data_IF_161778293776
#
_entry.id   IF_161778293776
#
_cell.length_a   1.000
_cell.length_b   1.000
_cell.length_c   1.000
_cell.angle_alpha   90.00
_cell.angle_beta   90.00
_cell.angle_gamma   90.00
#
_symmetry.space_group_name_H-M   'P 1'
#
loop_
_entity.id
_entity.type
_entity.pdbx_description
1 polymer ?
#
# COMPACT_ATOMS: atom_id res chain seq x y z
N UNK A 1 -20.91 -27.81 -9.89
CA UNK A 1 -20.13 -26.35 -9.79
C UNK A 1 -19.07 -26.84 -9.06
N UNK A 2 -18.21 -26.25 -9.57
CA UNK A 2 -16.39 -26.20 -9.04
C UNK A 2 -16.31 -24.77 -7.93
N UNK A 3 -16.02 -26.07 -6.50
CA UNK A 3 -16.05 -24.56 -5.34
C UNK A 3 -14.25 -24.37 -5.04
N UNK A 4 -13.89 -23.45 -4.52
CA UNK A 4 -13.18 -22.89 -3.62
C UNK A 4 -12.18 -24.34 -3.57
N UNK A 5 -12.85 -25.26 -2.57
CA UNK A 5 -12.45 -26.02 -1.97
C UNK A 5 -11.56 -27.09 -3.02
N UNK A 6 -11.97 -27.22 -4.42
CA UNK A 6 -11.55 -28.13 -5.07
C UNK A 6 -9.58 -27.94 -5.12
N UNK A 7 -9.30 -26.40 -5.12
CA UNK A 7 -8.18 -25.80 -5.61
C UNK A 7 -7.14 -25.64 -3.87
N UNK A 8 -7.50 -26.37 -2.99
CA UNK A 8 -6.44 -26.57 -1.78
C UNK A 8 -5.84 -27.49 -1.96
N UNK A 9 -5.98 -28.71 -1.95
CA UNK A 9 -5.00 -29.70 -2.62
C UNK A 9 -3.64 -29.21 -3.55
N UNK A 10 -4.26 -28.37 -4.53
CA UNK A 10 -3.02 -27.09 -5.58
C UNK A 10 -2.50 -26.22 -5.01
N UNK A 11 -3.16 -25.69 -4.01
CA UNK A 11 -2.63 -24.10 -3.33
C UNK A 11 -1.50 -24.97 -1.94
N UNK A 12 -1.75 -26.07 -1.41
CA UNK A 12 -1.00 -26.53 -0.50
C UNK A 12 0.33 -27.15 -0.46
N UNK A 13 0.14 -27.91 -1.69
CA UNK A 13 0.51 -29.10 -2.59
C UNK A 13 2.41 -28.46 -3.08
N UNK A 14 3.58 -29.21 -1.87
CA UNK A 14 5.06 -28.74 -2.37
C UNK A 14 5.69 -28.61 -3.84
N UNK A 15 5.05 -29.40 -4.89
CA UNK A 15 5.16 -29.92 -6.39
C UNK A 15 4.72 -28.25 -6.99
N UNK A 16 5.89 -27.85 -7.34
CA UNK A 16 5.84 -26.70 -8.01
C UNK A 16 4.99 -26.65 -9.63
N UNK A 17 5.24 -27.51 -10.23
CA UNK A 17 4.66 -27.55 -11.57
C UNK A 17 2.58 -27.33 -11.16
N UNK A 18 2.56 -28.14 -9.93
CA UNK A 18 1.42 -28.23 -9.04
C UNK A 18 0.30 -27.24 -9.36
N UNK A 19 1.45 -26.45 -8.25
CA UNK A 19 1.18 -24.93 -7.83
C UNK A 19 1.17 -24.25 -9.43
N UNK A 20 1.28 -23.68 -10.52
CA UNK A 20 1.51 -23.09 -11.33
C UNK A 20 -0.11 -23.65 -12.32
N UNK A 21 -0.23 -25.01 -12.41
CA UNK A 21 -1.01 -25.58 -12.91
C UNK A 21 -2.33 -25.49 -12.34
N UNK A 22 -2.29 -25.15 -10.87
CA UNK A 22 -3.66 -24.78 -10.16
C UNK A 22 -3.78 -23.01 -10.29
N UNK A 23 -2.72 -22.26 -10.34
CA UNK A 23 -2.60 -20.48 -10.98
C UNK A 23 -3.42 -20.96 -12.14
N UNK A 24 -2.98 -21.55 -13.17
CA UNK A 24 -3.61 -21.54 -13.98
C UNK A 24 -5.89 -22.04 -14.02
N UNK A 25 -5.55 -22.71 -13.29
CA UNK A 25 -6.65 -23.10 -13.03
C UNK A 25 -7.65 -22.19 -12.12
N UNK A 26 -7.29 -21.67 -11.28
CA UNK A 26 -7.82 -20.18 -10.03
C UNK A 26 -8.46 -19.21 -10.65
N UNK A 27 -7.60 -18.74 -11.71
CA UNK A 27 -7.66 -17.46 -12.68
C UNK A 27 -8.84 -17.56 -13.30
N UNK A 28 -9.17 -18.15 -14.08
CA UNK A 28 -10.67 -18.51 -14.60
C UNK A 28 -11.26 -18.50 -13.77
N UNK A 29 -11.36 -19.29 -12.76
CA UNK A 29 -12.62 -19.74 -11.83
C UNK A 29 -13.10 -18.13 -10.91
N UNK A 30 -11.85 -17.61 -10.26
CA UNK A 30 -12.42 -15.96 -9.54
C UNK A 30 -12.60 -14.84 -10.39
N UNK A 31 -12.06 -14.99 -12.13
CA UNK A 31 -12.77 -13.83 -12.83
C UNK A 31 -14.02 -14.12 -13.44
N UNK A 32 -14.56 -15.20 -13.04
CA UNK A 32 -16.16 -15.45 -13.47
C UNK A 32 -17.00 -15.48 -12.27
N UNK A 33 -17.76 -14.15 -12.22
CA UNK A 33 -18.65 -13.33 -11.33
C UNK A 33 -19.34 -14.81 -10.72
N UNK A 34 -19.88 -15.61 -11.34
CA UNK A 34 -20.80 -16.46 -11.13
C UNK A 34 -20.30 -17.92 -10.24
N UNK A 35 -18.76 -18.28 -10.13
CA UNK A 35 -18.33 -19.09 -9.30
C UNK A 35 -18.36 -18.41 -7.60
N UNK A 36 -18.76 -19.39 -7.08
CA UNK A 36 -19.04 -19.71 -5.82
C UNK A 36 -17.87 -19.96 -4.69
N UNK A 37 -17.55 -18.45 -3.95
CA UNK A 37 -16.40 -18.67 -3.12
C UNK A 37 -16.82 -19.43 -1.79
N UNK A 38 -18.15 -19.95 -1.40
CA UNK A 38 -18.47 -20.78 -0.76
C UNK A 38 -17.54 -21.98 -0.06
N UNK A 39 -17.15 -21.85 1.24
CA UNK A 39 -16.23 -23.14 1.81
C UNK A 39 -17.06 -23.15 3.37
N UNK A 40 -16.47 -24.96 3.50
CA UNK A 40 -17.05 -25.06 4.51
C UNK A 40 -16.68 -24.95 5.76
N UNK A 41 -16.37 -23.49 6.01
CA UNK A 41 -15.94 -22.62 7.04
C UNK A 41 -14.50 -22.81 7.92
N UNK A 42 -13.73 -23.70 7.30
CA UNK A 42 -12.07 -23.65 7.63
C UNK A 42 -11.13 -24.31 6.12
N UNK A 43 -11.75 -23.89 5.41
CA UNK A 43 -10.93 -23.73 3.96
C UNK A 43 -10.11 -22.83 3.31
N UNK A 44 -10.78 -21.46 3.46
CA UNK A 44 -10.59 -20.72 3.03
C UNK A 44 -9.20 -19.89 3.81
N UNK A 45 -9.06 -19.98 4.90
CA UNK A 45 -7.84 -19.60 5.77
C UNK A 45 -6.65 -20.30 5.62
N UNK A 46 -6.68 -21.65 5.48
CA UNK A 46 -5.93 -23.02 4.17
C UNK A 46 -5.69 -22.24 3.06
N UNK A 47 -6.18 -21.89 2.52
CA UNK A 47 -5.60 -21.45 0.84
C UNK A 47 -5.46 -20.00 0.73
N UNK A 48 -5.99 -19.29 1.74
CA UNK A 48 -5.01 -18.39 1.75
C UNK A 48 -3.34 -18.11 2.75
N UNK A 49 -3.05 -18.47 3.55
CA UNK A 49 -2.26 -19.22 3.87
C UNK A 49 -1.22 -19.93 3.14
N UNK A 50 -1.87 -21.00 2.51
CA UNK A 50 -1.19 -21.69 1.03
C UNK A 50 -0.64 -20.31 0.16
N UNK A 51 -1.33 -19.22 -0.19
CA UNK A 51 -1.09 -18.62 -0.88
C UNK A 51 0.07 -17.09 -0.45
N UNK A 52 -0.41 -17.13 0.39
CA UNK A 52 1.12 -16.44 1.32
C UNK A 52 2.11 -17.08 1.07
N UNK A 53 1.94 -18.65 1.61
CA UNK A 53 3.21 -19.30 1.12
C UNK A 53 3.91 -19.06 -0.09
N UNK A 54 2.84 -19.11 -1.17
CA UNK A 54 3.06 -18.81 -2.78
C UNK A 54 4.39 -17.50 -2.84
N UNK A 55 3.17 -16.38 -2.65
CA UNK A 55 3.71 -15.32 -2.31
C UNK A 55 5.23 -15.06 -1.79
N UNK A 56 5.59 -15.46 -0.61
CA UNK A 56 6.57 -15.91 0.06
C UNK A 56 7.66 -16.64 -0.77
N UNK A 57 7.63 -17.20 -2.00
CA UNK A 57 8.51 -18.23 -2.69
C UNK A 57 9.68 -17.22 -3.44
N UNK A 58 10.67 -17.73 -3.19
CA UNK A 58 11.93 -17.56 -3.88
C UNK A 58 11.75 -17.95 -5.96
N UNK A 59 10.56 -18.43 -5.99
CA UNK A 59 10.38 -18.80 -7.42
C UNK A 59 9.30 -17.43 -7.87
N UNK A 60 9.91 -16.38 -8.57
CA UNK A 60 9.48 -15.40 -8.68
C UNK A 60 8.45 -15.29 -9.36
N UNK A 61 8.01 -16.42 -10.38
CA UNK A 61 6.67 -16.57 -10.79
C UNK A 61 5.36 -17.42 -10.13
N UNK A 62 5.89 -18.44 -9.03
CA UNK A 62 5.28 -18.52 -8.47
C UNK A 62 4.80 -17.44 -7.08
N UNK A 63 5.51 -16.38 -7.08
CA UNK A 63 5.55 -15.17 -6.19
C UNK A 63 4.25 -14.31 -6.87
N UNK A 64 4.79 -13.77 -8.18
CA UNK A 64 3.78 -13.23 -8.77
C UNK A 64 2.13 -13.95 -8.82
N UNK A 65 2.20 -14.99 -9.19
CA UNK A 65 1.09 -15.76 -9.38
C UNK A 65 -0.09 -15.62 -7.97
N UNK A 66 0.98 -15.80 -7.22
CA UNK A 66 0.38 -15.40 -5.70
C UNK A 66 -0.47 -14.41 -5.44
N UNK A 67 0.48 -13.44 -5.51
CA UNK A 67 0.13 -12.14 -5.50
C UNK A 67 -1.51 -11.90 -6.24
N UNK A 68 -1.18 -12.05 -7.92
CA UNK A 68 -2.52 -12.12 -8.64
C UNK A 68 -3.52 -12.68 -8.14
N UNK A 69 -3.67 -13.83 -7.30
CA UNK A 69 -4.73 -14.70 -7.13
C UNK A 69 -5.39 -13.99 -5.73
N UNK A 70 -4.78 -13.54 -4.96
CA UNK A 70 -5.03 -12.95 -3.62
C UNK A 70 -5.33 -11.31 -4.21
N UNK A 71 -5.27 -10.39 -5.05
CA UNK A 71 -5.92 -9.24 -5.59
C UNK A 71 -7.27 -9.97 -6.27
N UNK A 72 -7.31 -11.11 -6.75
CA UNK A 72 -8.73 -11.59 -7.69
C UNK A 72 -9.64 -12.07 -6.00
N UNK A 73 -9.44 -12.36 -5.21
CA UNK A 73 -10.21 -12.95 -4.24
C UNK A 73 -10.23 -12.18 -2.97
N UNK A 74 -9.37 -10.87 -3.28
CA UNK A 74 -9.89 -9.51 -2.33
C UNK A 74 -11.15 -8.75 -3.34
N UNK A 75 -10.60 -8.21 -4.80
CA UNK A 75 -12.17 -8.20 -5.19
C UNK A 75 -13.50 -9.07 -5.38
N UNK A 76 -12.92 -10.29 -4.58
CA UNK A 76 -14.73 -10.84 -5.25
C UNK A 76 -14.98 -11.34 -2.96
N UNK A 77 -14.18 -11.16 -2.69
CA UNK A 77 -14.67 -11.18 -1.46
C UNK A 77 -14.67 -9.89 -0.78
N UNK A 78 -14.29 -8.93 -1.07
CA UNK A 78 -14.28 -7.68 -0.60
C UNK A 78 -14.20 -7.33 1.05
N UNK A 79 -15.30 -7.16 1.97
CA UNK A 79 -15.05 -6.84 3.07
C UNK A 79 -14.74 -8.23 4.15
N UNK A 80 -15.27 -8.83 3.19
CA UNK A 80 -14.92 -10.20 3.98
C UNK A 80 -13.77 -10.56 4.12
N UNK A 81 -12.56 -10.59 3.16
CA UNK A 81 -10.85 -10.56 3.46
C UNK A 81 -10.19 -10.00 4.22
N UNK A 82 -11.08 -9.01 5.19
CA UNK A 82 -10.46 -7.90 6.32
C UNK A 82 -9.66 -8.89 7.25
N UNK A 83 -10.44 -10.20 7.66
CA UNK A 83 -9.73 -11.13 8.67
C UNK A 83 -8.43 -11.57 8.13
N UNK A 84 -8.34 -11.68 7.26
CA UNK A 84 -7.23 -12.60 6.21
C UNK A 84 -6.17 -11.34 6.20
N UNK A 85 -6.26 -10.13 6.16
CA UNK A 85 -5.19 -9.44 5.78
C UNK A 85 -3.92 -8.97 6.74
N UNK A 86 -4.03 -9.37 7.87
CA UNK A 86 -2.83 -9.78 8.62
C UNK A 86 -1.93 -11.17 8.29
N UNK A 87 -2.48 -11.69 8.03
CA UNK A 87 -1.77 -13.47 7.26
C UNK A 87 -1.08 -12.95 5.65
N UNK A 88 -1.49 -12.04 5.34
CA UNK A 88 -1.10 -11.66 3.76
C UNK A 88 0.22 -10.58 3.92
N UNK A 89 -0.52 -9.22 4.67
CA UNK A 89 0.18 -8.65 4.58
C UNK A 89 1.92 -8.20 5.03
N UNK A 90 2.63 -9.47 5.60
CA UNK A 90 3.57 -9.33 5.98
C UNK A 90 4.56 -9.66 4.17
N UNK A 91 4.25 -10.61 3.82
CA UNK A 91 4.33 -11.62 2.93
C UNK A 91 4.70 -10.23 1.63
N UNK A 92 3.31 -9.82 1.45
CA UNK A 92 3.42 -8.17 0.53
C UNK A 92 4.59 -7.27 0.97
N UNK A 93 4.66 -6.89 1.74
CA UNK A 93 5.32 -5.86 2.33
C UNK A 93 6.89 -6.64 1.91
N UNK A 94 7.43 -7.57 1.87
CA UNK A 94 8.82 -8.10 1.31
C UNK A 94 8.60 -8.35 0.30
N UNK A 95 7.48 -7.98 -0.63
CA UNK A 95 7.45 -8.07 -2.49
C UNK A 95 7.76 -6.88 -2.91
N UNK A 96 7.67 -5.32 -2.13
CA UNK A 96 8.09 -4.66 -2.63
C UNK A 96 9.41 -4.60 -2.30
N UNK A 97 10.43 -5.68 -2.34
CA UNK A 97 11.56 -5.77 -2.03
C UNK A 97 12.11 -6.44 -3.24
N UNK A 98 11.16 -7.22 -4.15
CA UNK A 98 11.76 -8.04 -5.04
C UNK A 98 12.62 -7.11 -5.99
N UNK A 99 13.20 -8.47 -6.85
CA UNK A 99 14.40 -7.76 -8.07
C UNK A 99 13.91 -7.61 -8.99
N UNK A 100 12.75 -8.40 -9.03
CA UNK A 100 11.27 -8.29 -10.51
C UNK A 100 10.61 -6.54 -10.21
N UNK A 101 10.35 -6.07 -10.98
CA UNK A 101 9.28 -5.12 -11.36
C UNK A 101 7.95 -5.56 -10.90
N UNK A 102 7.59 -6.48 -11.79
CA UNK A 102 6.14 -6.88 -12.16
C UNK A 102 5.62 -7.55 -10.88
N UNK A 103 6.75 -8.24 -9.95
CA UNK A 103 6.53 -8.26 -8.56
C UNK A 103 6.01 -7.39 -7.41
N UNK A 104 7.13 -6.20 -7.62
CA UNK A 104 6.55 -5.22 -7.10
C UNK A 104 5.68 -3.80 -7.51
N UNK A 105 5.26 -4.25 -8.56
CA UNK A 105 3.84 -3.18 -9.03
C UNK A 105 2.53 -4.44 -8.73
N UNK A 106 2.82 -5.66 -8.70
CA UNK A 106 1.78 -6.88 -8.13
C UNK A 106 1.45 -6.37 -6.51
N UNK A 107 2.45 -6.30 -6.09
CA UNK A 107 2.17 -6.02 -4.16
C UNK A 107 1.73 -4.47 -4.46
N UNK A 108 2.29 -3.60 -4.87
CA UNK A 108 1.73 -2.33 -4.99
C UNK A 108 0.09 -2.29 -5.00
N UNK A 109 -0.54 -3.39 -5.95
CA UNK A 109 -1.67 -3.26 -6.06
C UNK A 109 -2.26 -3.84 -5.33
N UNK A 110 -1.86 -5.21 -4.93
CA UNK A 110 -2.86 -5.58 -3.87
C UNK A 110 -2.89 -4.76 -2.57
N UNK A 111 -1.68 -4.25 -1.87
CA UNK A 111 -1.51 -3.24 -0.98
C UNK A 111 -2.88 -1.95 -0.93
N UNK A 112 -3.06 -1.67 -2.36
CA UNK A 112 -4.47 -1.00 -2.50
C UNK A 112 -5.34 -1.86 -2.64
N UNK A 113 -5.58 -3.00 -2.78
CA UNK A 113 -6.69 -3.80 -3.24
C UNK A 113 -7.21 -4.37 -1.07
N UNK A 114 -6.16 -4.39 -0.69
CA UNK A 114 -6.31 -4.66 0.96
C UNK A 114 -6.64 -3.09 1.75
N UNK A 115 -6.61 -1.71 1.34
CA UNK A 115 -7.03 -0.94 1.86
C UNK A 115 -8.32 -1.20 1.28
N UNK A 116 -8.80 -0.78 0.30
CA UNK A 116 -10.05 -1.29 -0.35
C UNK A 116 -10.34 -2.05 -1.37
N UNK A 117 -11.24 -2.80 -1.77
CA UNK A 117 -12.39 -3.29 -0.85
C UNK A 117 -12.36 -3.78 0.56
N UNK A 118 -11.46 -4.34 0.79
CA UNK A 118 -10.66 -5.10 1.97
C UNK A 118 -10.95 -4.24 3.37
N UNK A 119 -10.79 -3.38 3.39
CA UNK A 119 -10.61 -2.71 4.70
C UNK A 119 -10.95 -1.42 4.45
N UNK A 120 -9.56 -0.51 5.39
CA UNK A 120 -9.60 0.76 4.77
C UNK A 120 -7.94 1.19 4.85
N UNK A 121 -7.62 2.23 4.28
CA UNK A 121 -6.38 3.09 4.34
C UNK A 121 -5.82 3.34 5.53
N UNK A 122 -6.56 3.48 6.50
CA UNK A 122 -6.20 3.58 8.26
C UNK A 122 -5.42 2.27 8.52
N UNK A 123 -6.10 1.09 8.48
CA UNK A 123 -6.11 -0.38 8.69
C UNK A 123 -4.50 -0.67 8.37
N UNK A 124 -4.79 -0.48 6.82
CA UNK A 124 -3.68 -1.03 6.56
C UNK A 124 -2.47 -0.37 7.07
N UNK A 125 -2.24 0.77 6.92
CA UNK A 125 -1.05 2.22 7.12
C UNK A 125 -0.68 1.47 8.98
N UNK A 126 -1.60 1.75 9.92
CA UNK A 126 -1.15 1.20 11.36
C UNK A 126 -0.61 0.16 11.41
N UNK A 127 -0.33 -0.36 10.09
CA UNK A 127 0.23 -2.13 10.21
C UNK A 127 1.61 -1.94 9.17
N UNK A 128 2.00 -1.07 8.57
CA UNK A 128 2.97 -0.60 7.61
C UNK A 128 4.37 0.08 8.66
N UNK A 129 4.01 0.22 9.84
CA UNK A 129 4.92 1.35 10.14
C UNK A 129 6.34 0.42 10.36
N UNK A 130 6.65 -1.02 10.79
CA UNK A 130 8.02 -1.60 10.34
C UNK A 130 8.89 -1.38 8.95
N UNK A 131 8.07 -1.20 7.96
CA UNK A 131 8.29 -1.04 6.62
C UNK A 131 9.15 0.20 6.13
N UNK A 132 8.76 1.50 7.02
CA UNK A 132 9.74 2.50 6.90
C UNK A 132 10.86 2.10 7.56
N UNK A 133 11.37 1.74 8.22
CA UNK A 133 12.91 1.18 8.93
C UNK A 133 13.42 -0.57 7.91
N UNK A 134 12.97 -0.24 7.17
CA UNK A 134 12.72 -2.05 6.30
C UNK A 134 14.62 -2.04 5.77
N UNK A 135 15.25 -3.10 5.98
CA UNK A 135 16.86 -3.20 5.55
C UNK A 135 16.70 -3.03 4.08
N UNK A 136 15.80 -3.55 2.95
CA UNK A 136 16.04 -3.52 2.07
C UNK A 136 15.60 -2.08 1.42
N UNK A 137 16.26 -1.17 0.43
CA UNK A 137 15.94 -0.11 0.34
C UNK A 137 14.64 -0.02 -0.71
N UNK A 138 14.24 -0.93 -1.81
CA UNK A 138 12.92 -0.88 -2.22
C UNK A 138 11.71 -1.06 -1.73
N UNK A 139 11.85 -1.66 -0.28
CA UNK A 139 10.70 -1.79 0.56
C UNK A 139 9.85 -0.33 1.02
N UNK A 140 11.46 0.69 1.73
CA UNK A 140 10.74 1.65 1.69
C UNK A 140 10.51 2.72 1.24
N UNK A 141 11.36 2.54 -0.69
CA UNK A 141 10.89 2.97 -1.65
C UNK A 141 9.30 2.85 -1.71
N UNK A 142 8.89 1.86 -1.69
CA UNK A 142 7.65 1.22 -2.23
C UNK A 142 6.72 1.93 -1.49
N UNK A 143 6.97 1.30 0.14
CA UNK A 143 5.83 1.97 1.24
C UNK A 143 5.55 3.84 0.46
N UNK A 144 6.59 4.37 0.57
CA UNK A 144 6.40 6.03 0.30
C UNK A 144 5.80 5.96 -1.03
N UNK A 145 5.90 5.08 -1.78
CA UNK A 145 5.11 5.35 -3.40
C UNK A 145 3.68 4.98 -2.96
N UNK A 146 3.76 4.21 -2.54
CA UNK A 146 1.79 3.21 -1.60
C UNK A 146 1.20 4.60 -0.70
N UNK A 147 2.24 5.38 -0.12
CA UNK A 147 1.79 6.35 0.46
C UNK A 147 1.27 7.75 -0.73
N UNK A 148 1.56 7.79 -1.78
CA UNK A 148 1.38 8.71 -2.88
C UNK A 148 0.33 8.50 -3.49
N UNK A 149 0.43 7.16 -3.46
CA UNK A 149 -0.89 6.65 -4.64
C UNK A 149 -1.98 6.58 -3.51
N UNK A 150 -1.99 6.17 -2.44
CA UNK A 150 -3.27 5.93 -1.48
C UNK A 150 -3.78 7.34 -0.78
N UNK A 151 -2.94 8.17 -0.99
CA UNK A 151 -3.60 9.70 -0.89
C UNK A 151 -4.04 10.56 -1.95
N UNK A 152 -3.76 10.22 -3.41
CA UNK A 152 -4.20 10.41 -4.12
C UNK A 152 -5.40 9.81 -5.04
N UNK A 153 -5.60 8.50 -4.53
CA UNK A 153 -6.88 7.58 -4.59
C UNK A 153 -8.00 8.20 -3.74
N UNK A 154 -7.63 8.06 -2.61
CA UNK A 154 -8.27 8.05 -1.17
C UNK A 154 -8.73 9.59 -0.68
N UNK A 155 -7.77 10.42 -0.76
CA UNK A 155 -7.60 11.79 -0.19
C UNK A 155 -6.84 11.90 1.06
N UNK A 156 -6.20 12.62 1.77
CA UNK A 156 -5.45 12.59 2.66
C UNK A 156 -5.83 12.82 4.08
N UNK A 157 -7.34 13.03 3.88
CA UNK A 157 -7.70 12.45 5.32
C UNK A 157 -8.74 11.02 5.41
N UNK A 158 -7.94 10.21 4.46
CA UNK A 158 -8.13 8.31 4.76
C UNK A 158 -7.12 8.19 5.77
N UNK A 159 -5.84 8.68 5.81
CA UNK A 159 -5.20 8.77 6.64
C UNK A 159 -4.48 9.90 8.10
N UNK A 160 -4.33 9.15 8.80
CA UNK A 160 -4.02 10.08 10.01
C UNK A 160 -2.00 10.39 9.93
N UNK A 161 -1.82 11.46 8.94
CA UNK A 161 -0.75 11.69 8.40
C UNK A 161 0.08 12.02 9.42
N UNK A 162 0.05 12.71 10.62
CA UNK A 162 0.56 13.33 11.79
C UNK A 162 1.36 11.95 12.49
N UNK A 163 0.67 10.25 12.41
CA UNK A 163 1.60 9.35 13.02
C UNK A 163 2.34 9.15 12.05
N UNK A 164 2.27 9.17 10.68
CA UNK A 164 3.45 8.46 9.39
C UNK A 164 4.58 9.65 9.49
N UNK A 165 3.94 11.15 8.99
CA UNK A 165 5.10 11.95 8.59
C UNK A 165 6.14 11.51 9.50
N UNK A 166 6.53 11.71 11.03
CA UNK A 166 7.45 11.45 11.81
C UNK A 166 8.59 10.23 10.91
N UNK A 167 8.20 9.23 10.60
CA UNK A 167 8.42 8.43 9.48
C UNK A 167 9.29 8.33 8.32
N UNK A 168 8.39 9.13 7.74
CA UNK A 168 8.77 10.14 6.44
C UNK A 168 10.43 11.21 6.64
N UNK A 169 9.96 11.51 7.50
CA UNK A 169 11.14 12.54 7.81
C UNK A 169 12.35 11.84 8.19
N UNK A 170 12.97 10.79 8.71
CA UNK A 170 13.89 10.00 9.27
C UNK A 170 14.15 9.22 8.16
N UNK A 171 13.44 9.58 6.75
CA UNK A 171 13.48 8.71 5.91
C UNK A 171 14.22 10.03 4.60
N UNK A 172 13.97 11.05 4.87
CA UNK A 172 15.22 11.74 4.42
C UNK A 172 16.52 11.84 4.31
N UNK A 173 17.12 11.39 5.30
CA UNK A 173 18.34 10.55 5.62
C UNK A 173 19.09 9.26 5.61
N UNK A 174 18.46 8.79 4.98
CA UNK A 174 18.16 7.56 4.01
C UNK A 174 19.61 7.38 3.35
N UNK A 175 20.12 6.31 3.38
CA UNK A 175 21.70 5.56 2.59
C UNK A 175 21.43 6.20 1.48
N UNK A 176 20.20 5.16 0.72
CA UNK A 176 20.01 5.19 -0.82
C UNK A 176 19.19 6.67 -0.91
N UNK A 177 20.21 7.19 -2.20
CA UNK A 177 19.32 8.42 -2.56
C UNK A 177 17.93 8.05 -3.03
N UNK A 178 17.21 7.00 -3.95
CA UNK A 178 16.24 6.65 -3.82
C UNK A 178 15.24 6.82 -3.30
N UNK A 179 15.51 6.34 -2.00
CA UNK A 179 14.68 6.82 -0.48
C UNK A 179 14.38 8.17 -0.12
N UNK A 180 15.64 8.89 0.21
CA UNK A 180 15.40 10.28 0.17
C UNK A 180 14.98 11.04 -0.71
N UNK A 181 14.81 10.51 -2.07
CA UNK A 181 14.17 11.38 -3.50
C UNK A 181 12.84 11.09 -3.05
N UNK A 182 12.11 9.75 -3.03
CA UNK A 182 10.59 9.16 -2.84
C UNK A 182 10.23 9.61 -1.41
N UNK A 183 10.95 9.62 -0.17
CA UNK A 183 10.08 10.67 0.32
C UNK A 183 10.17 11.90 0.46
N UNK A 184 10.93 13.47 -0.23
CA UNK A 184 11.10 14.46 -0.43
C UNK A 184 9.57 14.59 -1.54
N UNK A 185 9.13 13.53 -2.53
CA UNK A 185 7.78 13.21 -3.43
C UNK A 185 6.33 13.12 -2.18
N UNK A 186 6.98 11.64 -1.31
CA UNK A 186 5.80 12.02 -0.48
C UNK A 186 5.54 12.99 0.70
N UNK A 187 6.58 13.66 0.62
CA UNK A 187 6.00 14.83 1.96
C UNK A 187 5.56 16.34 0.89
N UNK A 188 5.84 16.45 -0.64
CA UNK A 188 5.24 17.00 -1.47
C UNK A 188 4.14 16.93 -1.87
N UNK A 189 3.95 15.53 -2.01
CA UNK A 189 2.14 14.96 -2.49
C UNK A 189 1.22 15.44 -1.36
N UNK A 190 1.74 14.96 0.66
CA UNK A 190 1.12 15.79 1.49
C UNK A 190 0.83 17.25 1.14
N UNK A 191 2.03 17.88 1.42
CA UNK A 191 1.35 18.93 0.90
C UNK A 191 0.69 19.67 -0.07
N UNK A 192 0.61 18.81 -1.35
CA UNK A 192 -0.40 19.68 -2.11
C UNK A 192 -1.74 18.96 -1.81
N UNK A 193 -1.73 18.38 -0.55
CA UNK A 193 -3.51 17.92 -0.09
C UNK A 193 -3.31 18.46 0.70
N UNK A 194 -2.75 19.27 1.78
CA UNK A 194 -2.91 19.54 2.94
C UNK A 194 -2.56 21.09 3.21
N UNK A 195 -1.52 21.69 2.25
CA UNK A 195 -1.24 22.67 2.41
C UNK A 195 -0.22 23.15 3.67
N UNK A 196 -0.18 24.79 3.99
CA UNK A 196 0.81 25.11 4.60
C UNK A 196 0.66 24.74 6.43
N UNK A 197 -0.49 23.80 6.57
CA UNK A 197 -0.17 23.14 7.72
C UNK A 197 1.05 22.17 8.10
N UNK A 198 1.34 21.58 6.74
CA UNK A 198 2.53 20.69 6.73
C UNK A 198 3.95 21.30 6.93
N UNK A 199 3.89 22.46 6.54
CA UNK A 199 5.45 23.27 6.74
C UNK A 199 5.30 23.71 8.37
N UNK A 200 4.28 23.78 8.81
CA UNK A 200 4.28 24.33 9.96
C UNK A 200 4.65 22.79 10.85
N UNK A 201 3.90 21.94 10.54
CA UNK A 201 4.22 20.46 11.42
C UNK A 201 5.86 19.98 11.06
N UNK A 202 6.52 20.11 10.52
CA UNK A 202 7.90 19.71 9.84
C UNK A 202 8.69 20.53 10.53
N UNK A 203 8.25 21.88 10.73
CA UNK A 203 9.04 22.83 11.57
C UNK A 203 8.97 21.92 13.43
N UNK A 204 8.01 21.84 13.58
CA UNK A 204 7.97 21.02 14.83
C UNK A 204 8.82 19.67 15.26
N UNK A 205 8.80 18.79 14.08
CA UNK A 205 9.45 17.95 13.89
C UNK A 205 11.25 18.04 14.26
N UNK A 206 11.89 19.41 13.96
CA UNK A 206 12.72 19.46 13.88
C UNK A 206 13.77 19.01 12.90
N UNK A 207 13.18 19.18 11.74
CA UNK A 207 14.10 18.79 10.59
C UNK A 207 15.36 20.45 10.01
N UNK A 208 16.32 19.63 9.84
CA UNK A 208 17.58 20.42 9.47
C UNK A 208 16.88 21.86 8.61
N UNK A 209 17.88 22.77 8.82
CA UNK A 209 17.48 23.90 8.10
C UNK A 209 17.75 23.67 6.44
N UNK A 210 18.65 22.97 5.95
CA UNK A 210 18.79 22.60 4.83
C UNK A 210 17.87 21.61 4.23
N UNK A 211 17.24 20.76 4.67
CA UNK A 211 16.30 19.81 4.67
C UNK A 211 15.06 20.63 4.69
N UNK A 212 14.06 21.78 5.28
CA UNK A 212 13.66 22.56 5.13
C UNK A 212 13.34 23.40 3.69
N UNK A 213 14.62 24.19 3.54
CA UNK A 213 15.39 24.49 2.50
C UNK A 213 14.31 24.01 0.95
N UNK A 214 15.05 22.70 1.01
CA UNK A 214 14.80 21.96 -0.26
C UNK A 214 13.30 21.86 -0.24
N UNK A 215 12.42 21.50 0.64
CA UNK A 215 11.15 21.21 0.88
C UNK A 215 10.51 22.79 0.55
N UNK A 216 10.59 23.65 0.97
CA UNK A 216 10.29 24.73 0.87
C UNK A 216 10.50 25.34 -0.76
N UNK A 217 11.36 24.56 -1.26
CA UNK A 217 11.46 25.23 -2.41
C UNK A 217 10.56 24.13 -3.61
N UNK A 218 10.11 22.80 -3.02
CA UNK A 218 9.34 22.46 -3.95
C UNK A 218 8.32 22.85 -3.66
N UNK A 219 7.57 23.06 -2.44
CA UNK A 219 6.83 23.43 -1.86
C UNK A 219 6.19 24.88 -2.96
N UNK A 220 7.24 25.89 -3.29
CA UNK A 220 7.23 26.91 -4.07
C UNK A 220 6.42 26.75 -5.32
N UNK A 221 7.45 26.05 -5.76
CA UNK A 221 7.59 25.62 -7.04
C UNK A 221 5.38 24.60 -7.56
N UNK A 222 5.42 23.97 -6.56
CA UNK A 222 3.84 23.01 -6.29
C UNK A 222 2.97 24.44 -6.19
N UNK A 223 2.88 25.39 -5.91
CA UNK A 223 2.62 26.43 -5.39
C UNK A 223 2.11 27.38 -6.62
N UNK A 224 3.38 27.68 -7.29
CA UNK A 224 3.29 28.49 -8.29
C UNK A 224 3.27 27.93 -9.98
N UNK A 225 2.99 26.21 -10.14
CA UNK A 225 2.41 25.42 -11.12
C UNK A 225 1.12 25.49 -11.01
N UNK A 226 0.52 26.21 -9.69
CA UNK A 226 -1.38 25.63 -9.43
C UNK A 226 -1.79 24.36 -9.66
N UNK A 227 -0.45 23.43 -9.29
CA UNK A 227 -1.06 22.09 -8.84
C UNK A 227 -1.77 21.52 -7.16
N UNK A 228 -2.00 22.62 -6.63
CA UNK A 228 -2.29 22.22 -4.92
C UNK A 228 -3.63 21.71 -5.22
N UNK A 229 -4.20 21.12 -4.56
CA UNK A 229 -5.66 20.61 -4.54
C UNK A 229 -6.33 21.19 -3.34
N UNK A 230 -8.06 21.64 -3.89
CA UNK A 230 -8.72 22.57 -3.34
C UNK A 230 -8.96 21.98 -1.56
N UNK A 231 -8.51 20.89 -1.22
CA UNK A 231 -8.53 20.80 0.09
C UNK A 231 -7.13 20.70 0.77
N UNK A 232 -6.24 21.68 0.51
CA UNK A 232 -5.06 22.24 0.85
C UNK A 232 -5.51 24.11 1.53
N UNK A 233 -6.85 24.56 0.97
CA UNK A 233 -7.14 25.41 0.83
C UNK A 233 -8.18 25.86 2.15
N UNK A 234 -8.49 24.95 2.91
CA UNK A 234 -9.78 24.72 3.81
C UNK A 234 -9.43 24.96 5.10
N UNK A 235 -8.02 25.11 5.51
CA UNK A 235 -7.43 26.42 6.58
C UNK A 235 -8.14 27.68 6.59
N UNK A 236 -8.14 28.39 5.03
CA UNK A 236 -8.97 29.51 5.01
C UNK A 236 -10.04 29.90 4.92
N UNK A 237 -11.01 28.65 4.45
CA UNK A 237 -12.34 28.85 4.42
C UNK A 237 -13.00 28.80 5.93
N UNK A 238 -12.49 28.22 7.13
CA UNK A 238 -12.88 27.96 8.54
C UNK A 238 -12.44 29.55 9.08
N UNK A 239 -11.23 30.11 8.91
CA UNK A 239 -10.93 31.47 9.57
C UNK A 239 -11.67 32.69 9.13
N UNK A 240 -12.28 32.67 7.40
CA UNK A 240 -13.21 33.34 7.03
C UNK A 240 -14.72 33.41 8.03
N UNK A 241 -14.95 32.02 8.46
CA UNK A 241 -16.50 31.74 8.99
C UNK A 241 -16.18 32.65 10.56
N UNK A 242 -15.28 32.46 11.30
CA UNK A 242 -15.07 32.81 12.71
C UNK A 242 -14.37 33.93 12.36
N UNK A 243 -14.07 34.71 11.49
CA UNK A 243 -13.67 36.58 11.82
C UNK A 243 -14.70 36.68 11.27
N UNK A 244 -16.13 36.74 10.75
CA UNK A 244 -17.27 37.44 11.02
C UNK A 244 -18.03 37.57 11.58
N UNK A 245 -18.07 37.16 13.32
CA UNK A 245 -18.29 37.38 14.48
C UNK A 245 -18.13 38.17 15.45
#
# INVERSE_FOLDING_TARGET
>A
MSSLDDFIDGVTSQDTKKRLQTHADLIPFLSDPHSSLECQDFNVDQLIEGLAGWVKSSNFKLSLNGLEVLCLMVDRMGENFKPHVTTVLPAVIDRLGDSKDQVRDMAQQLLLKLMMPASTPQYVFDRLGPAFSHKLWHVKEGILLTLQNTINRYGARCLLLSKIVPDICKLLDDPSPQVREAATNALVEIYRHVGEKVRHDLKKIGLSQQRMNVLNSKFEELKLSGNMLPTADVGKYNQQIYSKK
#
